data_IF_065312765773
#
_entry.id   IF_065312765773
#
_cell.length_a   1.000
_cell.length_b   1.000
_cell.length_c   1.000
_cell.angle_alpha   90.00
_cell.angle_beta   90.00
_cell.angle_gamma   90.00
#
_symmetry.space_group_name_H-M   'P 1'
#
loop_
_entity.id
_entity.type
_entity.pdbx_description
1 polymer ?
#
# COMPACT_ATOMS: atom_id res chain seq x y z
N UNK A 1 -30.12 3.65 12.23
CA UNK A 1 -28.99 3.59 13.57
C UNK A 1 -28.74 2.70 13.70
N UNK A 2 -27.33 2.16 12.70
CA UNK A 2 -26.24 0.85 13.36
C UNK A 2 -24.99 0.98 11.91
N UNK A 3 -25.36 1.90 11.39
CA UNK A 3 -23.70 2.19 10.19
C UNK A 3 -23.13 3.00 10.83
N UNK A 4 -23.38 3.73 11.75
CA UNK A 4 -22.28 5.06 12.31
C UNK A 4 -21.53 3.95 13.45
N UNK A 5 -21.66 2.90 13.98
CA UNK A 5 -21.06 2.50 15.28
C UNK A 5 -20.42 1.63 14.22
N UNK A 6 -20.17 1.04 13.54
CA UNK A 6 -19.44 0.14 12.48
C UNK A 6 -17.88 1.12 12.03
N UNK A 7 -19.18 2.31 11.60
CA UNK A 7 -17.68 3.09 10.76
C UNK A 7 -16.66 3.81 11.54
N UNK A 8 -17.26 4.06 12.79
CA UNK A 8 -16.48 4.52 14.27
C UNK A 8 -15.12 3.93 14.47
N UNK A 9 -15.70 2.60 14.82
CA UNK A 9 -14.97 1.40 15.34
C UNK A 9 -13.50 1.23 14.32
N UNK A 10 -13.60 1.69 13.04
CA UNK A 10 -12.39 1.22 12.36
C UNK A 10 -11.53 2.60 12.32
N UNK A 11 -12.02 3.52 11.91
CA UNK A 11 -10.41 4.51 12.43
C UNK A 11 -10.04 4.71 14.04
N UNK A 12 -10.70 3.95 14.80
CA UNK A 12 -10.37 4.29 15.95
C UNK A 12 -9.22 3.13 16.34
N UNK A 13 -9.77 1.82 15.29
CA UNK A 13 -8.15 1.05 15.37
C UNK A 13 -6.86 2.10 14.57
N UNK A 14 -7.12 2.55 14.06
CA UNK A 14 -5.69 3.53 13.91
C UNK A 14 -5.50 3.72 14.72
N UNK A 15 -6.25 5.00 15.46
CA UNK A 15 -5.53 5.92 16.66
C UNK A 15 -5.10 4.92 17.82
N UNK A 16 -5.63 3.69 17.84
CA UNK A 16 -5.07 3.11 19.27
C UNK A 16 -3.82 2.10 19.14
N UNK A 17 -3.75 1.37 17.84
CA UNK A 17 -2.54 1.19 17.13
C UNK A 17 -1.25 2.50 17.16
N UNK A 18 -1.09 3.67 16.72
CA UNK A 18 -0.39 4.90 16.77
C UNK A 18 -0.27 4.66 18.41
N UNK A 19 -1.02 5.05 19.56
CA UNK A 19 -0.96 4.99 20.76
C UNK A 19 -0.74 3.72 21.39
N UNK A 20 -0.46 2.45 21.36
CA UNK A 20 -0.22 1.31 21.66
C UNK A 20 0.95 1.46 21.49
N UNK A 21 1.58 1.62 20.19
CA UNK A 21 3.11 1.20 19.77
C UNK A 21 3.82 2.11 19.58
N UNK A 22 3.45 3.71 19.96
CA UNK A 22 4.19 4.52 20.60
C UNK A 22 4.69 5.40 18.68
N UNK A 23 4.17 4.74 18.06
CA UNK A 23 4.33 4.97 16.56
C UNK A 23 4.34 6.64 16.23
N UNK A 24 5.79 7.39 16.08
CA UNK A 24 5.59 8.67 15.82
C UNK A 24 5.10 9.31 14.30
N UNK A 25 5.21 8.10 13.28
CA UNK A 25 4.40 8.39 11.87
C UNK A 25 3.71 7.11 11.10
N UNK A 26 2.59 7.62 11.04
CA UNK A 26 1.76 6.29 10.26
C UNK A 26 1.12 6.42 9.01
N UNK A 27 0.44 6.26 8.18
CA UNK A 27 0.46 6.76 6.62
C UNK A 27 0.98 5.84 5.85
N UNK A 28 1.39 6.25 4.58
CA UNK A 28 1.37 5.58 3.24
C UNK A 28 2.59 5.77 3.06
N UNK A 29 3.79 5.30 2.35
CA UNK A 29 4.54 5.02 1.39
C UNK A 29 4.60 4.51 -0.07
N UNK A 30 4.71 5.60 -1.21
CA UNK A 30 4.73 5.66 -2.80
C UNK A 30 5.84 5.78 -3.28
N UNK A 31 6.09 4.33 -3.94
CA UNK A 31 6.93 4.95 -5.11
C UNK A 31 5.91 4.84 -6.41
N UNK A 32 6.91 6.31 -7.32
CA UNK A 32 6.51 6.89 -8.36
C UNK A 32 7.41 5.78 -9.07
N UNK A 33 6.42 4.77 -10.25
CA UNK A 33 6.77 3.73 -10.91
C UNK A 33 7.38 4.28 -12.23
N UNK A 34 6.08 5.61 -12.57
CA UNK A 34 6.27 6.62 -13.66
C UNK A 34 5.98 7.62 -14.15
N UNK A 35 6.61 8.53 -15.12
CA UNK A 35 6.98 9.87 -15.35
C UNK A 35 6.23 9.93 -16.30
N UNK A 36 5.66 9.21 -17.10
CA UNK A 36 4.88 9.76 -18.72
C UNK A 36 4.08 11.17 -18.54
N UNK A 37 3.91 11.32 -17.60
CA UNK A 37 2.37 12.25 -17.49
C UNK A 37 2.63 13.07 -15.60
N UNK A 38 3.18 14.33 -15.88
CA UNK A 38 2.96 14.83 -14.30
C UNK A 38 1.10 15.06 -14.06
N UNK A 39 0.72 15.19 -15.35
CA UNK A 39 -1.31 15.83 -15.25
C UNK A 39 -1.72 14.50 -14.63
N UNK A 40 -1.66 13.17 -14.94
CA UNK A 40 -2.03 11.98 -14.56
C UNK A 40 -1.38 11.77 -12.97
N UNK A 41 -0.24 12.18 -12.46
CA UNK A 41 0.34 12.05 -11.28
C UNK A 41 -0.40 12.96 -10.46
N UNK A 42 -0.52 14.00 -10.62
CA UNK A 42 -0.82 15.11 -9.71
C UNK A 42 -2.61 14.73 -9.19
N UNK A 43 -3.42 14.21 -10.66
CA UNK A 43 -4.51 14.10 -10.18
C UNK A 43 -4.67 12.63 -9.05
N UNK A 44 -4.10 11.82 -9.44
CA UNK A 44 -3.58 10.64 -8.84
C UNK A 44 -3.46 10.80 -7.41
N UNK A 45 -2.48 11.51 -7.38
CA UNK A 45 -2.05 11.71 -5.63
C UNK A 45 -3.05 12.86 -5.02
N UNK A 46 -3.75 13.47 -6.20
CA UNK A 46 -4.76 14.62 -5.47
C UNK A 46 -6.50 14.00 -4.91
N UNK A 47 -6.20 12.46 -6.05
CA UNK A 47 -7.94 11.89 -5.30
C UNK A 47 -7.46 11.27 -4.36
N UNK A 48 -6.27 10.57 -4.19
CA UNK A 48 -6.05 9.40 -2.72
C UNK A 48 -6.24 10.35 -1.77
N UNK A 49 -5.70 11.89 -1.66
CA UNK A 49 -5.44 12.30 -0.08
C UNK A 49 -7.25 13.00 -0.38
N UNK A 50 -8.03 13.41 -1.30
CA UNK A 50 -8.96 13.68 -0.94
C UNK A 50 -9.88 12.70 -0.19
N UNK A 51 -10.17 11.17 -0.71
CA UNK A 51 -10.21 10.08 -0.26
C UNK A 51 -10.02 9.70 0.93
N UNK A 52 -9.07 9.94 1.28
CA UNK A 52 -8.68 9.72 2.82
C UNK A 52 -9.11 11.16 3.65
N UNK A 53 -9.04 12.11 3.11
CA UNK A 53 -9.99 13.59 3.50
C UNK A 53 -11.34 12.50 4.17
N UNK A 54 -11.65 12.27 3.16
CA UNK A 54 -13.26 12.54 3.18
C UNK A 54 -13.43 11.25 3.83
N UNK A 55 -13.19 10.24 3.86
CA UNK A 55 -12.98 9.03 5.14
C UNK A 55 -13.03 9.17 6.39
N UNK A 56 -11.97 10.73 7.26
CA UNK A 56 -11.87 11.11 8.40
C UNK A 56 -12.89 11.81 8.70
N UNK A 57 -13.31 13.29 7.87
CA UNK A 57 -14.15 13.68 7.68
C UNK A 57 -15.50 13.16 8.14
N UNK A 58 -16.04 12.12 7.13
CA UNK A 58 -17.62 11.52 7.99
C UNK A 58 -16.96 11.46 9.51
N UNK A 59 -16.53 10.44 9.69
CA UNK A 59 -15.92 10.20 11.17
C UNK A 59 -15.56 10.74 12.93
N UNK A 60 -15.25 12.61 11.78
CA UNK A 60 -15.37 13.60 13.08
C UNK A 60 -14.42 12.91 13.63
N UNK A 61 -12.85 13.10 13.03
CA UNK A 61 -11.34 12.22 12.97
C UNK A 61 -10.63 12.97 12.01
N UNK A 62 -10.69 14.18 11.85
CA UNK A 62 -9.50 15.15 11.14
C UNK A 62 -8.44 15.41 11.52
N UNK A 63 -8.23 15.10 12.83
CA UNK A 63 -7.15 15.54 13.97
C UNK A 63 -6.07 13.97 13.61
N UNK A 64 -6.83 13.04 13.26
CA UNK A 64 -6.15 11.76 12.55
C UNK A 64 -5.77 12.17 11.50
N UNK A 65 -6.45 12.42 10.59
CA UNK A 65 -5.75 12.49 9.10
C UNK A 65 -4.70 13.55 9.02
N UNK A 66 -4.76 14.62 9.88
CA UNK A 66 -3.87 15.56 9.72
C UNK A 66 -2.11 15.36 10.36
N UNK A 67 -2.06 14.05 10.93
CA UNK A 67 -1.05 13.41 11.51
C UNK A 67 -0.89 12.09 10.39
N UNK A 68 -1.62 12.09 9.49
CA UNK A 68 -1.37 10.80 8.56
C UNK A 68 -0.12 11.60 7.51
N UNK A 69 1.25 10.85 7.63
CA UNK A 69 2.09 10.86 6.34
C UNK A 69 2.23 10.27 5.34
N UNK A 70 2.14 11.29 4.31
CA UNK A 70 2.10 10.83 2.53
C UNK A 70 4.12 10.65 2.11
N UNK A 71 4.86 9.77 2.48
CA UNK A 71 5.67 9.47 1.65
C UNK A 71 6.25 9.18 0.60
N UNK A 72 6.52 10.19 -0.48
CA UNK A 72 6.26 9.78 -1.99
C UNK A 72 8.20 9.72 -2.46
N UNK A 73 7.92 8.34 -2.82
CA UNK A 73 10.09 8.57 -3.09
C UNK A 73 9.77 8.35 -4.72
N UNK A 74 10.64 9.14 -4.84
CA UNK A 74 10.51 9.33 -6.56
C UNK A 74 11.88 9.33 -6.87
N UNK A 75 12.91 8.63 -7.73
CA UNK A 75 13.76 8.48 -8.41
C UNK A 75 13.81 7.77 -9.82
N UNK A 76 13.65 8.87 -10.82
CA UNK A 76 13.08 8.92 -12.15
C UNK A 76 14.06 7.66 -13.13
N UNK A 77 15.69 7.70 -12.16
CA UNK A 77 16.66 7.02 -13.32
C UNK A 77 16.60 5.69 -12.77
N UNK A 78 16.02 5.03 -11.46
CA UNK A 78 16.00 3.50 -10.78
C UNK A 78 14.58 3.24 -10.83
N UNK A 79 13.46 4.24 -10.97
CA UNK A 79 12.18 4.01 -10.60
C UNK A 79 10.82 3.75 -12.13
N UNK A 80 11.67 4.46 -13.35
CA UNK A 80 10.87 4.42 -14.08
C UNK A 80 10.26 2.83 -14.78
N UNK A 81 9.57 2.27 -14.95
CA UNK A 81 9.09 1.02 -14.85
C UNK A 81 9.54 -0.21 -14.05
N UNK A 82 9.77 0.34 -13.04
CA UNK A 82 10.52 -0.59 -11.99
C UNK A 82 9.63 -1.85 -11.80
N UNK A 83 10.40 -3.08 -11.42
CA UNK A 83 9.35 -3.99 -10.71
C UNK A 83 8.85 -3.96 -9.44
N UNK A 84 8.48 -4.76 -9.00
CA UNK A 84 7.70 -4.82 -7.58
C UNK A 84 9.09 -5.39 -6.67
N UNK A 85 9.84 -6.50 -7.09
CA UNK A 85 11.09 -6.76 -6.72
C UNK A 85 12.38 -5.44 -6.13
N UNK A 86 12.55 -4.89 -7.08
CA UNK A 86 13.40 -3.40 -7.09
C UNK A 86 13.02 -2.57 -6.71
N UNK A 87 11.00 -2.97 -6.18
CA UNK A 87 10.59 -1.42 -5.26
C UNK A 87 10.55 -1.81 -4.24
N UNK A 88 10.25 -3.51 -3.79
CA UNK A 88 10.55 -3.81 -2.51
C UNK A 88 11.89 -3.70 -1.67
N UNK A 89 12.83 -4.07 -2.54
CA UNK A 89 14.18 -3.83 -2.01
C UNK A 89 14.74 -2.43 -1.82
N UNK A 90 13.89 -1.86 -2.41
CA UNK A 90 14.24 0.11 -2.05
C UNK A 90 13.19 0.61 -0.83
N UNK A 91 12.21 -0.26 -0.78
CA UNK A 91 11.49 -0.43 0.44
C UNK A 91 12.04 -0.69 1.75
N UNK A 92 12.52 -1.89 1.57
CA UNK A 92 13.71 -2.60 2.79
C UNK A 92 14.79 -1.21 3.16
N UNK A 93 14.92 -0.71 2.03
CA UNK A 93 16.07 0.05 2.14
C UNK A 93 15.82 0.94 3.09
N UNK A 94 14.67 1.58 2.50
CA UNK A 94 14.18 2.22 3.07
C UNK A 94 13.57 2.62 5.12
N UNK A 95 13.07 1.63 5.10
CA UNK A 95 12.63 1.16 6.36
C UNK A 95 13.95 1.26 7.02
N UNK A 96 15.10 0.39 6.77
CA UNK A 96 16.33 0.34 7.72
C UNK A 96 17.55 1.69 7.55
N UNK A 97 16.88 2.34 6.58
CA UNK A 97 17.82 3.69 6.26
C UNK A 97 17.65 4.46 7.22
N UNK A 98 18.41 6.02 7.67
CA UNK A 98 17.96 7.17 8.82
C UNK A 98 16.61 7.32 8.90
N UNK A 99 16.27 7.45 7.55
CA UNK A 99 14.25 7.71 7.61
C UNK A 99 13.54 6.95 7.97
N UNK A 100 13.80 5.95 7.90
CA UNK A 100 12.71 4.75 8.31
C UNK A 100 12.83 4.53 9.99
N UNK A 101 14.27 4.75 10.31
CA UNK A 101 14.73 3.95 11.45
C UNK A 101 14.23 5.55 12.72
N UNK A 102 14.47 6.68 11.82
CA UNK A 102 13.61 8.17 12.55
C UNK A 102 12.27 7.73 12.58
N UNK A 103 11.67 7.68 11.63
CA UNK A 103 10.05 7.08 12.00
C UNK A 103 9.64 5.95 12.85
N UNK A 104 10.51 5.66 13.70
CA UNK A 104 10.15 4.36 14.32
C UNK A 104 11.01 4.23 16.00
N UNK A 105 11.73 5.81 15.72
CA UNK A 105 12.48 6.10 17.04
C UNK A 105 11.67 6.39 18.13
N UNK A 106 12.10 5.80 19.48
CA UNK A 106 11.38 6.09 20.47
C UNK A 106 9.86 5.03 20.59
N UNK A 107 9.50 4.29 19.49
CA UNK A 107 8.47 3.19 19.18
C UNK A 107 9.07 2.20 20.10
N UNK A 108 7.85 1.58 20.16
CA UNK A 108 8.41 -0.15 20.51
C UNK A 108 8.68 -1.10 19.93
N UNK A 109 8.91 -0.74 18.54
CA UNK A 109 9.84 -1.15 17.63
C UNK A 109 11.17 -0.77 17.24
N UNK A 110 11.64 0.72 18.38
CA UNK A 110 12.95 0.95 18.56
C UNK A 110 14.07 0.33 18.76
N UNK A 111 13.76 -1.40 18.87
CA UNK A 111 14.74 -2.09 19.37
C UNK A 111 15.66 -2.76 18.16
N UNK A 112 17.28 -2.62 18.31
CA UNK A 112 18.18 -3.51 17.13
C UNK A 112 17.33 -4.74 16.93
N UNK A 113 16.86 -5.68 17.45
CA UNK A 113 16.47 -6.81 17.77
C UNK A 113 14.79 -6.85 17.51
N UNK A 114 13.95 -5.73 16.86
CA UNK A 114 12.92 -5.86 16.83
C UNK A 114 12.42 -6.54 15.58
N UNK A 115 11.68 -7.15 15.24
CA UNK A 115 11.40 -7.42 13.49
C UNK A 115 10.73 -6.11 13.07
N UNK A 116 11.04 -5.71 11.99
CA UNK A 116 10.64 -4.22 11.03
C UNK A 116 8.93 -4.95 10.73
N UNK A 117 8.42 -5.79 11.12
CA UNK A 117 6.50 -6.47 10.65
C UNK A 117 6.09 -5.54 11.39
N UNK A 118 5.84 -4.48 11.94
CA UNK A 118 4.99 -4.09 12.86
C UNK A 118 4.45 -2.67 12.16
N UNK A 119 3.45 -2.88 11.97
CA UNK A 119 2.41 -1.55 11.30
C UNK A 119 2.71 -1.64 9.87
N UNK A 120 1.39 -1.09 8.84
CA UNK A 120 1.43 -1.30 7.67
C UNK A 120 2.70 -0.36 6.91
N UNK A 121 2.42 0.92 7.11
CA UNK A 121 3.39 1.52 6.69
C UNK A 121 4.88 1.20 6.46
N UNK A 122 5.50 0.08 7.75
CA UNK A 122 6.77 -0.49 7.14
C UNK A 122 6.89 -2.09 6.66
N UNK A 123 5.65 -2.47 6.30
CA UNK A 123 5.70 -3.55 5.58
C UNK A 123 4.86 -3.36 4.38
N UNK A 124 4.29 -2.92 4.00
CA UNK A 124 3.54 -2.80 3.00
C UNK A 124 3.86 -0.77 2.13
N UNK A 125 4.37 -0.86 0.69
CA UNK A 125 4.07 0.22 0.27
C UNK A 125 3.11 0.12 -0.79
N UNK A 126 2.75 1.32 -1.43
CA UNK A 126 1.77 1.83 -2.98
C UNK A 126 2.78 1.65 -4.05
N UNK A 127 2.67 1.19 -5.03
CA UNK A 127 3.45 1.00 -6.26
C UNK A 127 2.71 1.19 -7.19
N UNK A 128 2.92 2.78 -7.63
CA UNK A 128 2.02 3.85 -8.55
C UNK A 128 2.66 3.70 -9.73
N UNK A 129 2.53 2.89 -10.88
CA UNK A 129 2.62 2.36 -11.85
C UNK A 129 1.88 3.01 -13.29
N UNK A 130 2.10 2.69 -14.14
CA UNK A 130 1.20 3.89 -15.32
C UNK A 130 -0.03 2.97 -15.49
N UNK A 131 -0.33 1.86 -15.27
CA UNK A 131 -1.31 1.23 -14.82
C UNK A 131 -2.56 2.05 -13.64
N UNK A 132 -1.86 2.43 -13.07
CA UNK A 132 -2.57 3.16 -11.65
C UNK A 132 -2.46 4.40 -11.85
N UNK A 133 -1.74 5.32 -12.70
CA UNK A 133 -2.14 6.15 -13.01
C UNK A 133 -3.33 6.56 -14.67
N UNK A 134 -3.09 5.39 -15.32
CA UNK A 134 -4.28 5.65 -16.26
C UNK A 134 -5.45 4.99 -15.52
N UNK A 135 -5.68 4.53 -14.45
CA UNK A 135 -7.34 4.21 -13.78
C UNK A 135 -7.99 5.63 -13.81
N UNK A 136 -7.05 7.05 -12.93
CA UNK A 136 -7.94 7.77 -12.99
C UNK A 136 -8.12 8.62 -14.03
N UNK A 137 -7.45 8.81 -15.44
CA UNK A 137 -8.20 9.35 -16.53
C UNK A 137 -9.65 8.81 -17.03
N UNK A 138 -10.02 8.14 -16.20
CA UNK A 138 -11.23 7.47 -17.37
C UNK A 138 -12.47 7.68 -16.01
N UNK A 139 -12.92 8.97 -16.09
CA UNK A 139 -14.17 8.89 -15.51
C UNK A 139 -15.58 7.86 -15.81
N UNK A 140 -15.33 6.94 -16.81
CA UNK A 140 -16.29 6.15 -17.55
C UNK A 140 -15.71 4.70 -16.79
N UNK A 141 -14.35 4.89 -16.66
CA UNK A 141 -13.67 3.50 -15.99
C UNK A 141 -13.65 3.74 -14.53
N UNK A 142 -13.86 4.33 -14.29
CA UNK A 142 -14.09 4.77 -12.67
C UNK A 142 -15.67 4.55 -11.81
N UNK A 143 -16.48 3.98 -13.17
CA UNK A 143 -17.91 3.85 -12.58
C UNK A 143 -17.99 2.48 -13.34
N UNK A 144 -16.89 1.91 -13.82
CA UNK A 144 -16.71 0.48 -13.69
C UNK A 144 -16.48 -0.49 -12.36
N UNK A 145 -16.49 -1.76 -12.03
CA UNK A 145 -16.68 -2.11 -10.77
C UNK A 145 -14.78 -2.08 -10.59
N UNK A 146 -14.00 -1.71 -10.85
CA UNK A 146 -12.57 -1.59 -10.84
C UNK A 146 -12.54 -0.79 -10.31
N UNK A 147 -12.90 0.80 -10.73
CA UNK A 147 -12.61 2.12 -10.40
C UNK A 147 -11.53 2.60 -9.89
N UNK A 148 -10.82 3.79 -9.70
CA UNK A 148 -9.68 4.35 -9.41
C UNK A 148 -8.80 3.32 -8.49
N UNK A 149 -7.66 2.96 -8.66
CA UNK A 149 -7.00 1.68 -7.96
C UNK A 149 -5.26 2.38 -7.91
N UNK A 150 -4.59 1.63 -7.03
CA UNK A 150 -3.09 1.38 -6.61
C UNK A 150 -2.54 -0.02 -6.52
N UNK A 151 -2.11 -0.40 -6.43
CA UNK A 151 -0.97 -1.78 -6.21
C UNK A 151 -0.79 -1.51 -4.92
N UNK A 152 -0.88 -2.26 -3.48
CA UNK A 152 -0.74 -2.56 -2.23
C UNK A 152 0.55 -3.33 -2.24
N UNK A 153 1.50 -3.65 -1.90
CA UNK A 153 2.60 -4.32 -2.26
C UNK A 153 3.20 -4.57 -1.02
N UNK A 154 3.03 -6.13 -0.46
CA UNK A 154 3.81 -6.84 0.58
C UNK A 154 5.45 -7.00 0.19
N UNK A 155 5.83 -5.91 0.97
CA UNK A 155 7.13 -6.35 0.35
C UNK A 155 8.55 -7.74 0.72
N UNK A 156 8.08 -8.07 1.60
CA UNK A 156 8.88 -9.31 1.83
C UNK A 156 8.23 -10.79 0.93
N UNK A 157 7.17 -10.97 0.56
CA UNK A 157 6.58 -11.47 -0.35
C UNK A 157 7.40 -11.12 -1.72
N UNK A 158 7.35 -9.63 -2.40
CA UNK A 158 8.02 -9.20 -3.61
C UNK A 158 9.26 -9.94 -3.57
N UNK A 159 10.14 -9.95 -2.18
CA UNK A 159 11.37 -10.31 -2.49
C UNK A 159 11.42 -11.68 -2.01
N UNK A 160 10.65 -12.70 -1.70
CA UNK A 160 10.39 -14.22 -1.55
C UNK A 160 10.46 -14.82 -2.73
N UNK A 161 9.54 -14.02 -3.64
CA UNK A 161 9.13 -14.52 -5.25
C UNK A 161 9.83 -14.29 -6.27
N UNK A 162 10.57 -13.44 -5.63
CA UNK A 162 11.70 -12.83 -7.09
C UNK A 162 12.78 -13.81 -6.74
N UNK A 163 13.32 -14.69 -5.09
CA UNK A 163 14.36 -15.56 -5.04
C UNK A 163 13.93 -16.74 -5.27
N UNK A 164 12.77 -17.04 -4.98
CA UNK A 164 12.50 -18.27 -5.76
C UNK A 164 12.31 -18.40 -7.40
N UNK A 165 11.81 -17.34 -7.94
CA UNK A 165 11.94 -16.81 -9.73
C UNK A 165 13.89 -17.10 -9.85
N UNK A 166 14.56 -17.02 -9.30
CA UNK A 166 16.16 -16.78 -9.36
C UNK A 166 16.49 -18.55 -9.19
N UNK A 167 15.93 -19.26 -7.65
CA UNK A 167 16.54 -20.22 -7.79
C UNK A 167 16.37 -21.32 -8.59
N UNK A 168 14.80 -21.02 -9.13
CA UNK A 168 14.07 -22.10 -9.83
C UNK A 168 14.55 -22.27 -11.52
N UNK A 169 15.14 -21.24 -11.71
CA UNK A 169 16.47 -21.20 -12.83
C UNK A 169 15.59 -21.40 -14.23
N UNK A 170 13.86 -21.59 -14.62
CA UNK A 170 13.44 -22.07 -15.52
C UNK A 170 12.94 -21.14 -16.44
N UNK A 171 13.01 -21.69 -17.45
CA UNK A 171 12.46 -20.58 -18.92
C UNK A 171 10.77 -20.52 -18.20
N UNK A 172 10.54 -19.08 -18.47
CA UNK A 172 9.44 -18.31 -17.87
C UNK A 172 8.03 -19.08 -18.81
N UNK A 173 8.35 -19.81 -19.68
CA UNK A 173 7.21 -20.34 -20.99
C UNK A 173 6.51 -21.76 -20.59
N UNK A 174 7.31 -22.41 -19.41
CA UNK A 174 7.03 -23.78 -19.45
C UNK A 174 6.31 -24.21 -18.15
N UNK A 175 5.90 -24.02 -17.30
CA UNK A 175 5.38 -24.47 -15.71
C UNK A 175 4.24 -23.93 -14.87
N UNK A 176 3.81 -23.02 -15.11
CA UNK A 176 2.38 -22.11 -14.71
C UNK A 176 1.30 -21.69 -15.37
N UNK A 177 0.51 -22.04 -15.89
CA UNK A 177 -0.70 -21.47 -16.18
C UNK A 177 -0.94 -19.94 -16.00
N UNK A 178 -1.50 -18.92 -16.98
CA UNK A 178 -1.74 -17.42 -16.90
C UNK A 178 -2.33 -17.63 -15.47
N UNK A 179 -3.39 -18.47 -14.86
CA UNK A 179 -4.31 -18.23 -14.00
C UNK A 179 -3.25 -18.46 -12.78
N UNK A 180 -2.74 -19.35 -12.88
CA UNK A 180 -1.32 -19.65 -11.54
C UNK A 180 -0.33 -18.61 -10.96
N UNK A 181 -0.17 -18.39 -12.05
CA UNK A 181 0.59 -16.84 -12.11
C UNK A 181 0.13 -15.81 -11.80
N UNK A 182 -1.28 -15.83 -11.78
CA UNK A 182 -2.42 -14.43 -11.14
C UNK A 182 -2.39 -14.50 -9.61
N UNK A 183 -2.73 -16.21 -9.54
CA UNK A 183 -2.85 -16.49 -7.96
C UNK A 183 -1.55 -16.09 -6.99
N UNK A 184 -0.08 -16.39 -7.76
CA UNK A 184 1.14 -16.12 -6.59
C UNK A 184 1.15 -14.43 -6.85
N UNK A 185 0.97 -13.84 -7.79
CA UNK A 185 0.45 -12.32 -7.85
C UNK A 185 -0.25 -11.91 -6.32
N UNK A 186 -1.36 -12.50 -6.60
CA UNK A 186 -2.04 -12.07 -4.99
C UNK A 186 -1.73 -12.03 -3.81
N UNK A 187 -0.72 -13.10 -3.58
CA UNK A 187 0.05 -12.61 -2.38
C UNK A 187 0.76 -11.66 -2.08
N UNK A 188 1.45 -11.72 -3.37
CA UNK A 188 2.39 -10.06 -3.45
C UNK A 188 2.03 -8.90 -3.56
N UNK A 189 1.00 -8.74 -4.25
CA UNK A 189 0.02 -7.52 -4.43
C UNK A 189 -1.31 -7.55 -4.73
N UNK A 190 -1.94 -6.27 -4.04
CA UNK A 190 -3.13 -6.26 -4.22
C UNK A 190 -3.50 -4.82 -5.28
N UNK A 191 -4.53 -4.96 -6.04
CA UNK A 191 -5.26 -3.50 -6.50
C UNK A 191 -6.12 -3.26 -5.48
N UNK A 192 -5.63 -2.17 -4.67
CA UNK A 192 -6.68 -1.01 -3.96
C UNK A 192 -7.31 -0.04 -4.45
N UNK A 193 -8.59 -0.06 -4.17
CA UNK A 193 -9.58 1.06 -4.91
C UNK A 193 -8.99 2.38 -3.89
N UNK A 194 -8.71 3.30 -4.39
CA UNK A 194 -8.41 5.03 -3.99
C UNK A 194 -8.91 5.44 -2.40
N UNK A 195 -10.65 4.96 -3.04
CA UNK A 195 -11.28 5.15 -1.15
C UNK A 195 -11.28 4.09 -0.15
N UNK A 196 -10.68 3.08 -0.89
CA UNK A 196 -10.66 2.07 0.08
C UNK A 196 -9.35 1.70 0.81
N UNK A 197 -8.31 2.57 0.47
CA UNK A 197 -6.94 3.02 0.45
C UNK A 197 -6.32 2.76 2.44
N UNK A 198 -7.46 3.77 2.94
CA UNK A 198 -7.11 3.57 4.79
C UNK A 198 -8.12 2.86 5.68
N UNK A 199 -9.17 2.27 5.02
CA UNK A 199 -9.87 0.72 5.39
C UNK A 199 -8.77 -0.27 4.95
N UNK A 200 -8.14 -0.42 4.11
CA UNK A 200 -7.27 -1.52 3.94
C UNK A 200 -6.39 -1.18 5.11
N UNK A 201 -5.52 -0.38 5.07
CA UNK A 201 -4.66 0.18 5.81
C UNK A 201 -5.12 -0.55 7.43
N UNK A 202 -5.95 0.01 7.90
CA UNK A 202 -6.44 -0.37 9.20
C UNK A 202 -6.93 -2.26 8.72
N UNK A 203 -7.34 -2.30 8.28
CA UNK A 203 -7.54 -4.39 8.00
C UNK A 203 -5.88 -4.99 8.36
N UNK A 204 -5.04 -4.14 7.62
CA UNK A 204 -4.42 -4.84 7.48
C UNK A 204 -3.11 -4.28 8.98
N UNK A 205 -3.60 -3.55 10.14
CA UNK A 205 -2.84 -3.82 10.75
C UNK A 205 -2.71 -4.83 11.45
N UNK A 206 -3.16 -5.94 11.19
CA UNK A 206 -2.62 -7.19 11.58
C UNK A 206 -2.28 -8.12 10.12
N UNK A 207 -0.61 -7.67 10.12
CA UNK A 207 -0.16 -8.49 8.72
C UNK A 207 -0.80 -9.90 8.42
N UNK A 208 -1.74 -10.58 9.40
CA UNK A 208 -1.94 -11.75 8.65
C UNK A 208 -3.05 -11.47 7.59
N UNK A 209 -4.00 -10.62 8.35
CA UNK A 209 -5.34 -10.11 7.39
C UNK A 209 -5.34 -9.94 6.20
N UNK A 210 -3.83 -9.58 5.63
CA UNK A 210 -3.79 -9.89 4.32
C UNK A 210 -4.11 -11.21 3.43
N UNK A 211 -4.38 -12.33 3.83
CA UNK A 211 -4.91 -12.98 3.41
C UNK A 211 -6.79 -13.10 3.22
N UNK A 212 -6.79 -12.39 3.88
CA UNK A 212 -8.14 -12.62 4.40
C UNK A 212 -9.28 -11.33 3.56
N UNK A 213 -8.46 -10.74 2.56
CA UNK A 213 -8.52 -9.39 1.59
C UNK A 213 -9.43 -10.13 0.27
N UNK A 214 -10.68 -9.99 0.59
CA UNK A 214 -11.57 -10.17 -0.55
C UNK A 214 -10.49 -9.77 -1.92
N UNK A 215 -11.17 -10.44 -3.39
CA UNK A 215 -10.99 -10.02 -4.04
C UNK A 215 -11.97 -9.69 -5.18
N UNK A 216 -12.84 -8.86 -5.72
CA UNK A 216 -13.97 -8.99 -6.40
C UNK A 216 -13.72 -8.12 -7.72
N UNK A 217 -13.51 -8.41 -8.76
CA UNK A 217 -13.11 -8.15 -9.75
C UNK A 217 -11.79 -7.50 -10.21
N UNK A 218 -11.43 -8.09 -9.73
CA UNK A 218 -9.49 -7.66 -9.84
C UNK A 218 -8.80 -6.79 -8.60
N UNK A 219 -10.10 -5.92 -7.83
CA UNK A 219 -9.63 -5.03 -6.60
C UNK A 219 -9.77 -5.63 -5.62
N UNK A 220 -9.83 -4.92 -4.44
CA UNK A 220 -9.83 -5.47 -2.98
C UNK A 220 -11.49 -4.90 -2.73
N UNK A 221 -12.24 -6.02 -2.14
CA UNK A 221 -13.75 -5.53 -2.14
C UNK A 221 -13.39 -5.33 -0.14
N UNK A 222 -13.80 -4.24 0.83
CA UNK A 222 -13.75 -4.63 1.91
C UNK A 222 -15.26 -3.31 2.39
#
# INVERSE_FOLDING_TARGET
>A
MRLFELSTREATAIRNSVDKYKLKQWGFVIFRCTYKSQEKWDQFISLMKEHASDYFEWRDMEDLYASMVWTIIEDAETLEGASLATTAQKFVEWVEGPEGRQDREGSLFDADDAPPVYGPRYTFYLHADEESLESVVDDAKAREAGGYFCKAVRADMALAAEQERQEEGGDPAEELGLEDEEEELVDVRKRVKLDKLVPVYEYVLDTNSWYHLFMEDGVVDI
#
